data_IF_796162621153
#
_entry.id   IF_796162621153
#
_cell.length_a   1.000
_cell.length_b   1.000
_cell.length_c   1.000
_cell.angle_alpha   90.00
_cell.angle_beta   90.00
_cell.angle_gamma   90.00
#
_symmetry.space_group_name_H-M   'P 1'
#
loop_
_entity.id
_entity.type
_entity.pdbx_description
1 polymer ?
#
# COMPACT_ATOMS: atom_id res chain seq x y z
N UNK A 1 -59.65 -6.87 26.38
CA UNK A 1 -58.11 -7.20 26.51
C UNK A 1 -57.16 -5.89 26.61
N UNK A 2 -57.23 -5.35 27.96
CA UNK A 2 -56.95 -3.86 27.87
C UNK A 2 -55.59 -4.31 28.46
N UNK A 3 -54.67 -3.30 27.53
CA UNK A 3 -53.70 -2.76 27.45
C UNK A 3 -52.57 -2.07 28.86
N UNK A 4 -51.93 -1.89 29.52
CA UNK A 4 -51.44 -1.39 30.30
C UNK A 4 -50.55 -0.44 29.88
N UNK A 5 -50.53 0.90 30.68
CA UNK A 5 -50.10 2.32 30.62
C UNK A 5 -48.79 2.06 30.45
N UNK A 6 -48.07 3.04 29.56
CA UNK A 6 -46.16 3.17 29.57
C UNK A 6 -46.41 4.38 30.39
N UNK A 7 -45.13 4.04 31.53
CA UNK A 7 -44.24 4.57 31.94
C UNK A 7 -43.14 5.50 31.52
N UNK A 8 -43.43 7.17 31.96
CA UNK A 8 -42.85 7.91 30.86
C UNK A 8 -40.73 7.58 31.91
N UNK A 9 -40.19 8.36 30.58
CA UNK A 9 -38.77 7.92 31.42
C UNK A 9 -38.37 9.33 32.53
N UNK A 10 -37.19 8.83 33.30
CA UNK A 10 -36.74 8.87 34.14
C UNK A 10 -35.42 9.98 34.03
N UNK A 11 -35.72 11.48 34.09
CA UNK A 11 -34.33 12.49 33.77
C UNK A 11 -33.37 11.56 34.79
N UNK A 12 -32.69 11.02 34.43
CA UNK A 12 -31.07 11.28 35.50
C UNK A 12 -30.20 12.61 34.83
N UNK A 13 -29.64 12.85 35.94
CA UNK A 13 -28.62 14.02 36.28
C UNK A 13 -27.52 14.07 35.75
N UNK A 14 -26.93 15.10 34.94
CA UNK A 14 -25.28 15.43 34.86
C UNK A 14 -24.71 15.75 36.01
N UNK A 15 -23.37 14.47 36.56
CA UNK A 15 -21.91 15.41 37.46
C UNK A 15 -21.40 16.08 36.86
N UNK A 16 -20.72 16.93 37.33
CA UNK A 16 -20.03 18.63 37.22
C UNK A 16 -18.60 18.50 36.65
N UNK A 17 -18.24 18.91 35.43
CA UNK A 17 -16.96 19.67 34.91
C UNK A 17 -15.90 19.53 35.78
N UNK A 18 -14.76 19.15 36.06
CA UNK A 18 -13.45 18.61 36.87
C UNK A 18 -12.65 19.07 35.43
N UNK A 19 -12.18 20.84 35.53
CA UNK A 19 -10.68 21.63 35.11
C UNK A 19 -9.74 21.24 36.33
N UNK A 20 -8.31 21.24 35.44
CA UNK A 20 -7.18 20.43 35.22
C UNK A 20 -6.26 20.63 35.98
N UNK A 21 -5.76 19.21 36.59
CA UNK A 21 -4.13 19.02 37.48
C UNK A 21 -3.33 19.19 36.58
N UNK A 22 -2.48 19.93 36.59
CA UNK A 22 -1.09 20.63 35.80
C UNK A 22 -0.02 19.40 36.41
N UNK A 23 0.88 18.57 35.81
CA UNK A 23 2.15 17.80 35.89
C UNK A 23 2.99 18.04 35.08
N UNK A 24 4.23 17.75 35.67
CA UNK A 24 5.43 18.53 34.98
C UNK A 24 6.27 17.81 34.02
N UNK A 25 7.26 18.78 33.54
CA UNK A 25 7.98 18.55 32.94
C UNK A 25 9.12 17.49 32.68
N UNK A 26 9.30 16.34 32.24
CA UNK A 26 10.09 15.53 33.01
C UNK A 26 11.22 15.77 31.74
N UNK A 27 12.52 15.56 32.10
CA UNK A 27 13.34 15.26 31.13
C UNK A 27 13.80 14.43 30.22
N UNK A 28 14.34 14.65 28.89
CA UNK A 28 14.54 13.63 27.88
C UNK A 28 15.95 12.96 28.56
N UNK A 29 15.54 11.74 28.44
CA UNK A 29 16.74 10.18 29.15
C UNK A 29 17.08 10.18 27.55
N UNK A 30 17.94 9.70 28.24
CA UNK A 30 19.79 9.13 27.08
C UNK A 30 19.47 7.81 26.80
N UNK A 31 19.07 7.15 25.68
CA UNK A 31 19.17 6.15 25.71
C UNK A 31 20.79 5.25 25.45
N UNK A 32 21.22 4.63 26.79
CA UNK A 32 22.29 3.99 26.88
C UNK A 32 22.56 3.11 25.49
N UNK A 33 23.63 3.15 25.14
CA UNK A 33 24.36 2.19 24.29
C UNK A 33 24.10 0.36 24.84
N UNK A 34 23.13 -0.53 24.12
CA UNK A 34 23.32 -1.84 24.34
C UNK A 34 24.15 -2.89 23.44
N UNK A 35 25.03 -3.52 24.05
CA UNK A 35 25.82 -4.48 23.70
C UNK A 35 25.49 -5.37 22.77
N UNK A 36 26.01 -6.12 21.92
CA UNK A 36 26.32 -7.37 21.34
C UNK A 36 26.15 -8.30 22.09
N UNK A 37 25.42 -9.44 21.09
CA UNK A 37 25.36 -10.50 22.28
C UNK A 37 24.41 -11.92 21.23
N UNK A 38 25.38 -12.76 20.53
CA UNK A 38 25.02 -14.44 19.90
C UNK A 38 23.82 -14.94 19.78
N UNK A 39 24.18 -15.43 18.06
CA UNK A 39 23.74 -17.01 18.04
C UNK A 39 22.27 -17.37 18.03
N UNK A 40 21.96 -17.72 16.97
CA UNK A 40 21.71 -18.81 16.67
C UNK A 40 22.07 -19.16 15.33
N UNK A 41 22.77 -20.74 14.87
CA UNK A 41 22.68 -20.93 13.64
C UNK A 41 21.55 -21.58 12.73
N UNK A 42 21.80 -21.66 12.16
CA UNK A 42 20.36 -22.54 10.76
C UNK A 42 21.04 -22.60 9.95
N UNK A 43 21.40 -23.93 9.57
CA UNK A 43 22.09 -24.78 8.52
C UNK A 43 21.08 -24.39 7.38
N UNK A 44 21.88 -24.42 6.00
CA UNK A 44 21.48 -24.17 5.16
C UNK A 44 20.27 -25.75 4.64
N UNK A 45 19.09 -25.11 3.80
CA UNK A 45 18.84 -25.83 2.78
C UNK A 45 18.55 -25.14 1.28
N UNK A 46 19.20 -25.77 0.26
CA UNK A 46 20.08 -25.16 -1.00
C UNK A 46 18.10 -25.50 -2.08
N UNK A 47 17.16 -24.71 -1.91
CA UNK A 47 16.28 -24.52 -3.03
C UNK A 47 16.60 -24.52 -4.65
N UNK A 48 17.54 -25.09 -5.22
CA UNK A 48 17.58 -25.64 -6.69
C UNK A 48 16.12 -25.31 -7.05
N UNK A 49 16.50 -24.41 -8.37
CA UNK A 49 15.56 -23.97 -9.00
C UNK A 49 15.77 -23.00 -10.45
N UNK A 50 16.02 -23.90 -11.08
CA UNK A 50 16.04 -24.15 -12.57
C UNK A 50 15.22 -23.50 -13.44
N UNK A 51 15.07 -22.56 -14.48
CA UNK A 51 14.95 -22.36 -15.68
C UNK A 51 13.59 -21.85 -16.12
N UNK A 52 14.18 -20.37 -16.43
CA UNK A 52 13.76 -19.94 -17.92
C UNK A 52 14.88 -19.27 -18.29
N UNK A 53 15.14 -19.83 -19.80
CA UNK A 53 15.66 -18.82 -20.96
C UNK A 53 16.06 -17.15 -21.10
N UNK A 54 17.42 -17.16 -21.15
CA UNK A 54 17.41 -16.08 -22.12
C UNK A 54 17.77 -16.45 -23.31
N UNK A 55 17.29 -16.11 -24.16
CA UNK A 55 17.57 -16.16 -25.55
C UNK A 55 18.17 -14.47 -26.04
N UNK A 56 19.63 -15.40 -26.54
CA UNK A 56 21.09 -14.73 -26.97
C UNK A 56 20.46 -13.91 -28.41
N UNK A 57 21.48 -13.12 -28.64
CA UNK A 57 22.18 -12.24 -29.52
C UNK A 57 21.47 -12.23 -31.35
N UNK A 58 21.42 -11.26 -31.57
CA UNK A 58 21.52 -10.53 -33.04
C UNK A 58 22.98 -9.03 -32.92
N UNK A 59 23.85 -9.38 -32.75
CA UNK A 59 25.08 -8.31 -33.05
C UNK A 59 25.15 -8.22 -35.05
N UNK A 60 24.59 -7.01 -35.13
CA UNK A 60 25.09 -6.99 -36.87
C UNK A 60 26.35 -6.05 -36.72
N UNK A 61 27.03 -6.66 -37.55
CA UNK A 61 28.88 -6.32 -37.29
C UNK A 61 29.03 -5.19 -38.61
N UNK A 62 30.15 -4.49 -38.19
CA UNK A 62 31.22 -4.04 -39.03
C UNK A 62 30.51 -2.55 -40.29
N UNK A 63 31.74 -1.70 -40.68
CA UNK A 63 32.99 -2.06 -40.81
C UNK A 63 33.64 -0.79 -40.62
N UNK A 64 35.13 -0.29 -40.81
CA UNK A 64 36.27 0.27 -39.53
C UNK A 64 36.68 1.74 -40.45
N UNK A 65 37.56 2.48 -39.48
CA UNK A 65 38.41 3.17 -39.57
C UNK A 65 38.78 3.80 -40.93
N UNK A 66 38.87 5.32 -41.05
CA UNK A 66 39.65 6.26 -41.96
C UNK A 66 40.36 7.41 -41.17
N UNK A 67 41.81 7.17 -41.38
CA UNK A 67 42.77 8.27 -40.60
C UNK A 67 42.51 9.81 -40.91
N UNK A 68 42.80 10.70 -40.09
CA UNK A 68 43.89 11.42 -39.78
C UNK A 68 42.98 13.15 -41.16
N UNK A 69 44.04 14.05 -40.92
CA UNK A 69 44.97 15.04 -40.11
C UNK A 69 44.05 16.30 -39.24
N UNK A 70 45.24 17.30 -38.95
CA UNK A 70 45.02 18.25 -37.92
C UNK A 70 45.22 19.28 -38.32
N UNK A 71 44.67 20.99 -38.00
CA UNK A 71 45.38 22.00 -38.13
C UNK A 71 44.90 23.03 -39.31
N UNK A 72 44.71 24.49 -38.72
CA UNK A 72 44.85 25.01 -37.97
C UNK A 72 43.71 26.40 -37.75
N UNK A 73 44.07 27.44 -36.89
CA UNK A 73 43.12 28.83 -36.75
C UNK A 73 42.78 29.49 -37.61
N UNK A 74 41.88 30.29 -38.09
CA UNK A 74 42.35 31.60 -38.70
C UNK A 74 40.74 32.50 -38.37
N UNK A 75 40.98 33.92 -37.50
CA UNK A 75 40.39 34.93 -37.01
C UNK A 75 39.26 35.65 -37.22
N UNK A 76 39.02 35.97 -36.30
CA UNK A 76 38.07 37.13 -36.32
C UNK A 76 38.00 38.24 -37.60
N UNK A 77 36.62 38.78 -37.79
CA UNK A 77 35.97 39.67 -38.17
C UNK A 77 34.72 40.30 -37.74
N UNK A 78 33.99 41.23 -37.32
CA UNK A 78 32.94 41.63 -36.97
C UNK A 78 32.25 42.65 -38.12
N UNK A 79 30.82 41.84 -38.45
CA UNK A 79 29.97 42.25 -39.45
C UNK A 79 28.51 42.64 -39.00
N UNK A 80 28.02 43.37 -38.64
CA UNK A 80 26.73 43.61 -39.16
C UNK A 80 25.60 43.05 -38.43
N UNK A 81 24.29 43.22 -37.51
CA UNK A 81 23.09 43.13 -37.27
C UNK A 81 22.30 43.26 -38.79
N UNK A 82 21.22 41.65 -38.99
CA UNK A 82 20.20 41.49 -39.60
C UNK A 82 19.23 42.47 -39.14
N UNK A 83 18.13 42.66 -40.15
CA UNK A 83 16.76 43.61 -39.65
C UNK A 83 15.77 42.83 -39.21
N UNK A 84 14.97 43.78 -38.35
CA UNK A 84 14.03 43.31 -37.68
C UNK A 84 13.16 42.54 -38.44
N UNK A 85 12.42 41.04 -38.11
CA UNK A 85 11.32 40.33 -38.50
C UNK A 85 10.05 41.15 -37.76
N UNK A 86 8.80 40.86 -38.32
CA UNK A 86 7.33 41.04 -37.53
C UNK A 86 6.99 40.43 -36.45
N UNK A 87 6.40 40.54 -35.49
CA UNK A 87 6.20 39.50 -34.63
C UNK A 87 5.67 38.91 -34.81
N UNK A 88 5.31 37.25 -35.24
CA UNK A 88 5.22 36.56 -35.90
C UNK A 88 3.81 35.90 -34.32
N UNK A 89 2.27 35.92 -34.78
CA UNK A 89 1.34 35.95 -33.76
C UNK A 89 1.01 34.38 -32.82
N UNK A 90 2.02 34.64 -31.62
CA UNK A 90 1.34 33.60 -30.30
C UNK A 90 1.12 32.57 -31.14
N UNK A 91 1.97 31.63 -30.94
CA UNK A 91 1.52 29.82 -31.68
C UNK A 91 1.50 29.45 -30.30
N UNK A 92 0.24 28.29 -29.96
CA UNK A 92 0.08 27.79 -28.98
C UNK A 92 0.75 27.52 -28.20
N UNK A 93 0.51 27.66 -26.98
CA UNK A 93 1.34 26.54 -25.39
C UNK A 93 1.81 25.55 -25.48
N UNK A 94 2.43 25.23 -26.26
CA UNK A 94 2.86 23.82 -26.08
C UNK A 94 3.52 23.62 -24.46
N UNK A 95 2.99 22.30 -23.58
CA UNK A 95 3.54 22.09 -22.23
C UNK A 95 5.10 22.43 -22.78
N UNK A 96 5.97 23.08 -22.10
CA UNK A 96 6.87 23.21 -21.68
C UNK A 96 7.71 21.86 -20.98
N UNK A 97 8.29 21.12 -21.93
CA UNK A 97 8.48 20.14 -21.49
C UNK A 97 10.18 20.39 -20.69
N UNK A 98 10.42 20.80 -19.64
CA UNK A 98 11.11 20.71 -18.81
C UNK A 98 12.54 20.63 -19.07
N UNK A 99 13.48 21.28 -19.43
CA UNK A 99 15.12 20.20 -19.80
C UNK A 99 14.90 19.75 -18.52
N UNK A 100 15.16 18.34 -19.09
CA UNK A 100 15.46 17.30 -18.11
C UNK A 100 16.74 17.60 -18.34
N UNK A 101 17.78 18.30 -16.54
CA UNK A 101 18.71 18.42 -16.56
C UNK A 101 19.14 16.93 -16.67
N UNK A 102 20.81 16.37 -17.18
CA UNK A 102 20.99 15.15 -16.97
C UNK A 102 21.88 14.70 -15.68
N UNK A 103 20.87 13.86 -15.42
CA UNK A 103 21.03 13.30 -14.06
C UNK A 103 21.95 12.47 -13.85
N UNK A 104 22.77 12.56 -13.07
CA UNK A 104 24.29 11.61 -12.56
C UNK A 104 23.99 10.40 -12.52
N UNK A 105 24.72 9.46 -13.17
CA UNK A 105 24.26 8.85 -13.43
C UNK A 105 23.71 8.06 -11.32
N UNK A 106 24.66 8.58 -10.38
CA UNK A 106 24.22 8.24 -9.21
C UNK A 106 22.90 8.85 -8.96
N UNK A 107 22.02 9.70 -9.49
CA UNK A 107 20.74 10.51 -8.98
C UNK A 107 19.82 9.72 -10.07
N UNK A 108 20.20 8.78 -11.23
CA UNK A 108 19.36 8.02 -11.57
C UNK A 108 19.06 6.67 -10.92
N UNK A 109 20.40 6.36 -10.25
CA UNK A 109 20.98 4.95 -8.99
C UNK A 109 19.77 5.47 -8.02
N UNK A 110 19.38 6.49 -7.36
CA UNK A 110 19.04 7.02 -6.41
C UNK A 110 17.22 7.25 -6.53
N UNK A 111 17.37 7.37 -7.74
CA UNK A 111 15.75 7.82 -8.30
C UNK A 111 14.86 6.52 -8.51
N UNK A 112 15.46 5.28 -8.72
CA UNK A 112 15.24 4.01 -8.86
C UNK A 112 14.91 3.48 -7.27
N UNK A 113 15.66 3.50 -6.52
CA UNK A 113 15.93 3.19 -5.10
C UNK A 113 14.96 3.47 -3.95
N UNK A 114 14.40 4.98 -4.92
CA UNK A 114 13.07 5.98 -4.01
C UNK A 114 12.55 7.11 -4.32
N UNK A 115 12.01 6.48 -5.29
CA UNK A 115 11.04 7.49 -6.31
C UNK A 115 10.70 8.16 -5.64
N UNK A 116 10.40 9.88 -5.75
CA UNK A 116 9.49 11.15 -5.47
C UNK A 116 7.86 11.12 -5.72
N UNK A 117 7.58 10.30 -6.48
CA UNK A 117 6.13 10.05 -6.72
C UNK A 117 5.92 8.31 -7.39
N UNK A 118 5.91 7.93 -6.12
CA UNK A 118 6.05 6.37 -6.53
C UNK A 118 4.63 5.67 -7.12
N UNK A 119 4.30 5.19 -8.31
CA UNK A 119 3.21 4.27 -8.84
C UNK A 119 1.92 5.53 -9.35
N UNK A 120 2.35 6.35 -9.59
CA UNK A 120 1.54 8.14 -10.46
C UNK A 120 0.59 7.24 -10.56
N UNK A 121 1.15 6.27 -12.11
CA UNK A 121 0.18 6.22 -13.14
C UNK A 121 -0.85 4.82 -12.53
N UNK A 122 -0.40 3.99 -11.76
CA UNK A 122 -0.71 3.04 -11.23
C UNK A 122 -2.21 3.45 -10.16
N UNK A 123 -1.83 4.42 -9.79
CA UNK A 123 -2.62 5.19 -9.15
C UNK A 123 -4.41 5.54 -9.66
N UNK A 124 -3.80 6.03 -10.74
CA UNK A 124 -4.91 6.30 -11.87
C UNK A 124 -5.53 5.47 -12.64
N UNK A 125 -5.23 4.25 -12.18
CA UNK A 125 -5.52 2.82 -12.47
C UNK A 125 -5.94 2.06 -11.74
N UNK A 126 -5.92 2.45 -10.78
CA UNK A 126 -6.57 2.18 -9.39
C UNK A 126 -7.72 2.98 -9.28
N UNK A 127 -7.79 4.12 -9.48
CA UNK A 127 -8.86 5.27 -9.01
C UNK A 127 -9.62 5.02 -10.32
N UNK A 128 -9.33 4.12 -11.44
CA UNK A 128 -10.39 4.00 -12.98
C UNK A 128 -11.37 2.94 -12.45
N UNK A 129 -10.11 2.13 -12.25
CA UNK A 129 -10.92 0.84 -11.77
C UNK A 129 -11.87 0.28 -10.96
N UNK A 130 -11.74 0.78 -9.34
CA UNK A 130 -12.80 1.01 -8.59
C UNK A 130 -13.63 1.89 -8.90
N UNK A 131 -13.00 3.20 -9.58
CA UNK A 131 -14.59 3.90 -10.20
C UNK A 131 -15.92 2.88 -11.27
N UNK A 132 -15.30 2.77 -12.50
CA UNK A 132 -16.01 1.88 -13.03
C UNK A 132 -16.30 0.07 -12.13
N UNK A 133 -15.72 0.16 -11.65
CA UNK A 133 -16.41 -1.17 -10.40
C UNK A 133 -17.63 -1.08 -9.87
N UNK A 134 -17.35 0.57 -8.90
CA UNK A 134 -18.56 0.75 -7.92
C UNK A 134 -19.59 1.55 -9.26
N UNK A 135 -19.38 2.43 -10.26
CA UNK A 135 -20.55 2.73 -11.39
C UNK A 135 -21.15 1.04 -11.52
N UNK A 136 -20.28 -0.01 -12.00
CA UNK A 136 -21.04 -0.85 -12.17
C UNK A 136 -21.85 -1.97 -11.10
N UNK A 137 -21.84 -1.47 -10.23
CA UNK A 137 -22.26 -1.99 -8.90
C UNK A 137 -23.29 -1.47 -8.73
N UNK A 138 -23.74 -0.34 -9.10
CA UNK A 138 -24.35 0.85 -8.44
C UNK A 138 -25.75 0.52 -10.42
N UNK A 139 -25.05 -0.28 -10.77
CA UNK A 139 -26.19 -0.20 -12.34
C UNK A 139 -26.71 -1.38 -11.54
N UNK A 140 -26.16 -2.46 -11.53
CA UNK A 140 -26.93 -3.78 -11.06
C UNK A 140 -28.31 -3.96 -10.20
N UNK A 141 -28.93 -2.65 -9.21
CA UNK A 141 -29.87 -2.73 -8.95
C UNK A 141 -31.11 -2.09 -9.86
N UNK A 142 -30.75 -1.44 -11.24
CA UNK A 142 -31.88 -1.21 -12.25
C UNK A 142 -31.94 -2.36 -13.32
N UNK A 143 -31.28 -3.09 -12.96
CA UNK A 143 -31.01 -4.88 -14.14
C UNK A 143 -31.73 -5.53 -13.29
N UNK A 144 -32.10 -5.17 -11.52
CA UNK A 144 -33.06 -6.49 -10.70
C UNK A 144 -32.18 -7.39 -10.58
N UNK A 145 -30.55 -7.17 -11.03
CA UNK A 145 -29.94 -8.02 -9.92
C UNK A 145 -29.31 -8.04 -8.70
N UNK A 146 -29.58 -6.50 -7.91
CA UNK A 146 -29.17 -6.75 -6.60
C UNK A 146 -30.21 -6.12 -5.65
N UNK A 147 -30.89 -6.73 -4.56
CA UNK A 147 -31.40 -6.11 -3.64
C UNK A 147 -31.03 -5.12 -3.37
N UNK A 148 -31.89 -3.91 -3.00
CA UNK A 148 -31.41 -2.50 -2.33
C UNK A 148 -31.88 -1.33 -2.80
N UNK A 149 -33.04 -0.93 -3.72
CA UNK A 149 -33.49 -0.26 -4.63
C UNK A 149 -32.61 0.86 -4.86
N UNK A 150 -33.44 2.44 -5.05
CA UNK A 150 -32.54 3.59 -5.81
C UNK A 150 -31.51 3.85 -5.39
N UNK A 151 -31.52 3.76 -3.72
CA UNK A 151 -30.85 4.53 -2.99
C UNK A 151 -29.30 4.23 -2.91
N UNK A 152 -29.53 2.66 -2.85
CA UNK A 152 -28.59 1.78 -3.26
C UNK A 152 -27.43 2.04 -4.38
N UNK A 153 -28.29 1.97 -5.49
CA UNK A 153 -27.82 2.53 -6.90
C UNK A 153 -27.07 3.77 -6.52
N UNK A 154 -27.99 4.81 -6.34
CA UNK A 154 -27.38 6.15 -6.19
C UNK A 154 -26.01 6.33 -5.54
N UNK A 155 -25.89 5.51 -4.16
CA UNK A 155 -24.77 6.02 -3.53
C UNK A 155 -23.22 5.32 -4.25
N UNK A 156 -23.70 4.14 -4.62
CA UNK A 156 -22.81 3.32 -5.87
C UNK A 156 -22.05 4.03 -6.85
N UNK A 157 -23.69 4.88 -7.65
CA UNK A 157 -22.87 5.49 -8.49
C UNK A 157 -21.95 6.81 -8.30
N UNK A 158 -22.57 7.43 -7.43
CA UNK A 158 -22.20 8.96 -6.79
C UNK A 158 -20.70 8.31 -6.34
N UNK A 159 -19.72 7.24 -5.55
CA UNK A 159 -18.92 7.25 -5.03
C UNK A 159 -17.96 6.46 -6.73
N UNK A 160 -18.49 5.80 -7.40
CA UNK A 160 -18.05 5.39 -8.80
C UNK A 160 -17.74 6.94 -9.91
N UNK A 161 -18.77 8.19 -9.73
CA UNK A 161 -18.78 8.71 -10.86
C UNK A 161 -17.55 9.64 -10.21
N UNK A 162 -17.40 9.89 -8.66
CA UNK A 162 -16.26 10.78 -8.20
C UNK A 162 -15.11 10.02 -8.40
N UNK A 163 -15.26 8.69 -7.82
CA UNK A 163 -13.85 8.05 -8.07
C UNK A 163 -13.47 7.99 -9.65
N UNK A 164 -13.59 7.60 -10.63
CA UNK A 164 -13.73 8.07 -11.90
C UNK A 164 -13.06 9.88 -12.61
N UNK A 165 -13.82 10.63 -12.07
CA UNK A 165 -13.58 11.64 -11.96
C UNK A 165 -11.92 12.32 -11.65
N UNK A 166 -11.85 11.56 -10.33
CA UNK A 166 -10.72 11.97 -9.17
C UNK A 166 -9.51 10.77 -10.33
N UNK A 167 -9.84 10.20 -11.28
CA UNK A 167 -9.00 9.19 -12.35
C UNK A 167 -8.40 9.91 -13.31
N UNK A 168 -9.31 10.67 -13.97
CA UNK A 168 -9.23 11.60 -15.23
C UNK A 168 -8.62 13.12 -14.78
N UNK A 169 -9.13 13.22 -13.56
CA UNK A 169 -8.60 15.00 -13.42
C UNK A 169 -7.23 14.96 -13.48
N UNK A 170 -6.57 15.88 -13.73
CA UNK A 170 -5.08 16.03 -14.01
C UNK A 170 -4.82 16.74 -12.32
N UNK A 171 -4.84 16.37 -11.46
CA UNK A 171 -4.47 16.49 -9.81
C UNK A 171 -3.00 16.03 -9.93
N UNK A 172 -2.12 17.06 -8.56
CA UNK A 172 -1.24 16.96 -8.39
C UNK A 172 -1.08 15.81 -7.50
N UNK A 173 0.07 14.77 -7.09
CA UNK A 173 0.01 13.86 -6.45
C UNK A 173 -0.78 13.31 -5.28
N UNK A 174 -0.16 14.82 -4.24
CA UNK A 174 -0.76 15.34 -3.19
C UNK A 174 -1.84 15.07 -2.84
N UNK A 175 -2.84 16.00 -3.62
CA UNK A 175 -4.45 16.03 -3.69
C UNK A 175 -4.64 14.34 -4.15
N UNK A 176 -4.14 13.70 -4.96
CA UNK A 176 -4.65 12.57 -5.30
C UNK A 176 -4.98 11.11 -4.18
N UNK A 177 -3.78 11.59 -3.35
CA UNK A 177 -3.37 10.59 -2.22
C UNK A 177 -4.51 10.81 -1.10
N UNK A 178 -4.71 12.30 -0.76
CA UNK A 178 -5.54 12.56 0.17
C UNK A 178 -6.66 12.21 -0.57
N UNK A 179 -7.62 12.11 -1.71
CA UNK A 179 -8.99 11.87 -1.95
C UNK A 179 -9.60 10.26 -2.65
N UNK A 180 -8.32 9.82 -2.86
CA UNK A 180 -8.39 8.35 -3.27
C UNK A 180 -8.23 7.47 -0.91
N UNK A 181 -7.84 8.62 -0.11
CA UNK A 181 -7.84 8.15 1.04
C UNK A 181 -9.31 8.34 1.51
N UNK A 182 -9.19 9.91 1.39
CA UNK A 182 -10.75 10.13 1.50
C UNK A 182 -12.35 9.19 0.88
N UNK A 183 -12.11 9.17 -0.45
CA UNK A 183 -13.25 8.05 -1.05
C UNK A 183 -13.49 7.24 -1.00
N UNK A 184 -12.17 6.05 -0.40
CA UNK A 184 -11.91 4.75 0.36
C UNK A 184 -12.78 4.33 1.47
N UNK A 185 -12.15 5.37 1.83
CA UNK A 185 -12.68 5.47 4.04
C UNK A 185 -14.24 5.60 3.91
N UNK A 186 -14.34 7.16 2.99
CA UNK A 186 -15.90 7.17 3.52
C UNK A 186 -16.62 6.25 2.77
N UNK A 187 -16.58 5.49 1.68
CA UNK A 187 -17.00 4.75 0.94
C UNK A 187 -17.14 3.27 2.25
N UNK A 188 -16.15 2.83 3.00
CA UNK A 188 -16.21 2.17 3.45
C UNK A 188 -16.94 2.35 5.41
N UNK A 189 -16.72 3.39 5.27
CA UNK A 189 -17.60 3.99 6.56
C UNK A 189 -18.96 4.12 6.22
N UNK A 190 -19.53 4.48 4.99
CA UNK A 190 -21.32 4.44 4.62
C UNK A 190 -21.44 3.09 4.57
N UNK A 191 -20.75 2.02 4.12
CA UNK A 191 -20.63 0.54 4.36
C UNK A 191 -20.97 -0.44 5.53
N UNK A 192 -20.26 0.57 6.62
CA UNK A 192 -20.35 0.36 7.87
C UNK A 192 -21.75 0.60 8.51
N UNK A 193 -22.25 1.86 8.06
CA UNK A 193 -24.19 2.15 8.29
C UNK A 193 -24.66 1.15 7.21
N UNK A 194 -24.35 0.35 6.60
CA UNK A 194 -25.69 -0.63 5.93
C UNK A 194 -25.29 -0.02 4.52
N UNK A 195 -25.24 1.11 4.06
CA UNK A 195 -25.16 1.63 3.06
C UNK A 195 -24.03 1.74 1.39
N UNK A 196 -24.41 1.70 0.57
CA UNK A 196 -23.40 2.07 -0.50
C UNK A 196 -22.89 0.74 -0.72
N UNK A 197 -21.70 0.92 -2.04
CA UNK A 197 -21.40 -0.02 -2.63
C UNK A 197 -20.39 -1.37 -1.67
N UNK A 198 -20.39 -1.16 -0.86
CA UNK A 198 -19.85 -2.14 0.70
C UNK A 198 -20.87 -2.03 1.54
N UNK A 199 -22.17 -2.05 1.62
CA UNK A 199 -22.87 -2.30 2.17
C UNK A 199 -22.64 -3.61 2.79
N UNK A 200 -22.86 -4.13 4.52
CA UNK A 200 -22.63 -5.29 4.77
C UNK A 200 -21.36 -5.89 5.67
N UNK A 201 -20.16 -4.13 5.50
CA UNK A 201 -19.48 -4.72 6.33
C UNK A 201 -19.26 -5.51 7.98
N UNK A 202 -20.63 -4.33 8.19
CA UNK A 202 -20.94 -4.44 9.91
C UNK A 202 -21.80 -5.77 10.19
N UNK A 203 -21.57 -6.35 9.24
CA UNK A 203 -22.70 -7.80 9.30
C UNK A 203 -22.27 -8.28 10.71
N UNK A 204 -23.35 -8.71 12.02
CA UNK A 204 -22.73 -8.91 13.20
C UNK A 204 -22.28 -8.52 13.91
N UNK A 205 -20.98 -7.13 14.20
CA UNK A 205 -20.92 -6.47 15.14
C UNK A 205 -19.54 -5.15 14.42
N UNK A 206 -20.36 -3.99 14.79
CA UNK A 206 -20.08 -2.54 13.77
C UNK A 206 -18.50 -2.44 14.83
N UNK A 207 -18.23 -3.12 15.59
CA UNK A 207 -17.10 -2.81 16.38
C UNK A 207 -16.13 -3.70 15.43
N UNK A 208 -16.51 -4.90 15.10
CA UNK A 208 -15.49 -5.79 14.51
C UNK A 208 -15.18 -4.97 13.00
N UNK A 209 -16.54 -4.84 12.45
CA UNK A 209 -16.62 -3.73 11.26
C UNK A 209 -15.39 -3.13 11.19
N UNK A 210 -15.64 -2.16 12.12
CA UNK A 210 -14.45 -1.06 11.96
C UNK A 210 -13.17 -1.20 12.31
N UNK A 211 -12.71 -1.96 13.12
CA UNK A 211 -11.67 -3.04 13.38
C UNK A 211 -11.03 -3.41 12.20
N UNK A 212 -11.69 -4.43 11.39
CA UNK A 212 -11.54 -4.41 9.97
C UNK A 212 -11.03 -3.64 8.92
N UNK A 213 -11.33 -2.50 9.05
CA UNK A 213 -11.59 -1.35 8.20
C UNK A 213 -9.74 -0.84 8.54
N UNK A 214 -9.99 -0.27 9.57
CA UNK A 214 -8.56 0.03 10.18
C UNK A 214 -7.12 -1.23 9.16
N UNK A 215 -7.63 -2.60 9.93
CA UNK A 215 -6.69 -3.56 9.56
C UNK A 215 -6.03 -3.49 8.45
N UNK A 216 -7.38 -3.56 7.47
CA UNK A 216 -7.30 -3.65 5.88
C UNK A 216 -7.16 -2.26 5.24
N UNK A 217 -6.35 -1.45 5.82
CA UNK A 217 -6.10 0.37 5.64
C UNK A 217 -4.86 0.26 6.10
N UNK A 218 -4.09 0.08 7.46
CA UNK A 218 -2.96 0.47 7.24
C UNK A 218 -2.09 -0.54 7.48
N UNK A 219 -2.47 -1.71 7.32
CA UNK A 219 -1.63 -2.77 7.36
C UNK A 219 -0.77 -2.96 5.50
N UNK A 220 -1.84 -2.86 4.85
CA UNK A 220 -1.41 -2.85 3.14
C UNK A 220 -0.26 -1.57 2.66
N UNK A 221 -1.02 -0.97 3.52
CA UNK A 221 -0.26 1.03 3.16
C UNK A 221 1.07 0.34 3.80
N UNK A 222 1.12 0.03 5.21
CA UNK A 222 2.47 -0.15 5.70
C UNK A 222 3.22 -1.15 4.95
N UNK A 223 2.67 -2.09 4.26
CA UNK A 223 3.71 -3.26 3.66
C UNK A 223 4.22 -2.93 2.93
N UNK A 224 3.25 -2.22 1.72
CA UNK A 224 3.84 -1.16 0.70
C UNK A 224 4.82 -0.59 0.74
N UNK A 225 4.64 0.40 1.79
CA UNK A 225 5.93 1.51 2.54
C UNK A 225 7.00 1.21 2.45
N UNK A 226 6.61 -0.15 3.32
CA UNK A 226 8.07 -0.71 3.49
C UNK A 226 8.53 -1.40 2.13
N UNK A 227 8.36 -2.27 1.45
CA UNK A 227 8.62 -2.60 0.11
C UNK A 227 9.02 -1.70 -0.95
N UNK A 228 8.69 -0.54 -0.50
CA UNK A 228 9.28 0.21 -1.59
C UNK A 228 10.31 1.12 -0.62
N UNK A 229 10.44 1.52 0.60
CA UNK A 229 11.20 2.27 1.14
C UNK A 229 12.22 1.34 2.38
N UNK A 230 12.60 -0.07 1.67
CA UNK A 230 13.22 -1.28 2.67
C UNK A 230 14.38 -1.13 3.24
N UNK A 231 15.26 0.57 3.14
CA UNK A 231 16.73 0.79 3.61
C UNK A 231 15.75 2.10 4.59
N UNK A 232 14.54 2.68 4.46
CA UNK A 232 14.48 3.21 6.13
C UNK A 232 14.08 2.67 6.95
N UNK A 233 14.74 2.88 8.23
CA UNK A 233 14.34 2.29 9.65
C UNK A 233 13.60 2.91 10.14
N UNK A 234 12.94 4.09 9.63
CA UNK A 234 11.61 3.52 10.19
C UNK A 234 10.66 3.60 9.54
N UNK A 235 10.59 2.91 8.62
CA UNK A 235 9.52 1.74 8.02
C UNK A 235 8.93 0.43 8.88
N UNK A 236 10.25 0.32 9.41
CA UNK A 236 9.40 -0.74 10.68
C UNK A 236 8.75 0.00 11.82
N UNK A 237 9.38 0.61 12.48
CA UNK A 237 7.79 1.63 13.73
C UNK A 237 6.40 1.56 12.17
N UNK A 238 6.47 2.03 10.97
CA UNK A 238 5.10 2.71 10.97
C UNK A 238 5.08 0.95 10.68
N UNK A 239 5.51 -0.19 10.18
CA UNK A 239 4.72 -1.58 10.48
C UNK A 239 4.30 -2.04 11.63
N UNK A 240 5.04 -1.50 12.70
CA UNK A 240 5.00 -2.06 14.16
C UNK A 240 3.16 -0.92 14.39
N UNK A 241 3.59 0.31 14.52
CA UNK A 241 1.76 0.86 14.75
C UNK A 241 0.93 0.67 13.77
N UNK A 242 0.82 0.20 12.44
CA UNK A 242 -0.14 -0.63 11.57
C UNK A 242 -0.38 -1.92 12.63
N UNK A 243 0.67 -2.86 13.10
CA UNK A 243 0.25 -3.99 13.66
C UNK A 243 -0.85 -3.17 14.95
N UNK A 244 -0.73 -2.56 15.64
CA UNK A 244 -1.10 -1.92 16.72
C UNK A 244 -2.43 -1.32 16.50
N UNK A 245 -2.74 -0.82 15.07
CA UNK A 245 -3.72 -0.60 14.95
C UNK A 245 -4.33 -1.62 14.49
N UNK A 246 -4.12 -2.95 14.00
CA UNK A 246 -4.85 -4.12 13.32
C UNK A 246 -5.52 -5.35 14.97
N UNK A 247 -4.62 -4.91 16.24
CA UNK A 247 -5.00 -5.42 17.12
C UNK A 247 -6.16 -5.66 17.66
N UNK A 248 -7.32 -4.46 17.72
CA UNK A 248 -8.34 -4.61 17.86
C UNK A 248 -8.81 -5.48 16.98
N UNK A 249 -8.99 -5.52 15.70
CA UNK A 249 -9.77 -6.81 15.14
C UNK A 249 -8.98 -8.48 14.99
N UNK A 250 -7.58 -8.40 15.56
CA UNK A 250 -7.03 -9.78 15.90
C UNK A 250 -7.92 -10.55 16.90
N UNK A 251 -7.79 -9.45 18.16
CA UNK A 251 -8.59 -9.74 19.16
C UNK A 251 -9.77 -10.27 19.37
N UNK A 252 -10.50 -9.34 18.42
CA UNK A 252 -12.26 -9.70 18.31
C UNK A 252 -12.74 -10.99 17.17
N UNK A 253 -11.36 -10.99 16.22
CA UNK A 253 -11.58 -12.48 15.46
C UNK A 253 -11.36 -13.52 16.36
N UNK A 254 -10.11 -13.14 17.67
CA UNK A 254 -9.57 -14.55 18.28
C UNK A 254 -10.55 -15.29 19.08
N UNK A 255 -11.04 -14.18 19.71
CA UNK A 255 -12.83 -14.37 20.93
C UNK A 255 -13.36 -14.78 19.97
N UNK A 256 -14.04 -14.44 18.57
CA UNK A 256 -15.20 -15.21 17.96
C UNK A 256 -14.92 -16.61 17.52
N UNK A 257 -13.48 -16.94 17.60
CA UNK A 257 -13.21 -18.43 17.03
C UNK A 257 -13.26 -19.28 18.62
N UNK A 258 -12.71 -18.62 19.53
CA UNK A 258 -12.86 -19.84 20.88
C UNK A 258 -13.98 -20.63 20.95
N UNK A 259 -15.26 -20.33 21.11
CA UNK A 259 -16.53 -21.48 20.88
C UNK A 259 -16.18 -22.36 20.13
N UNK A 260 -15.48 -22.38 18.91
CA UNK A 260 -14.66 -23.47 18.13
C UNK A 260 -15.72 -24.25 17.32
N UNK A 261 -16.97 -23.58 17.02
CA UNK A 261 -17.79 -24.16 16.30
C UNK A 261 -17.43 -24.05 14.96
N UNK A 262 -17.83 -25.46 13.98
CA UNK A 262 -17.36 -25.74 12.49
C UNK A 262 -18.25 -25.04 11.88
N UNK A 263 -18.44 -23.50 11.88
CA UNK A 263 -19.23 -22.69 10.75
C UNK A 263 -17.61 -21.83 10.02
N UNK A 264 -18.70 -21.50 8.94
CA UNK A 264 -18.38 -20.56 7.55
C UNK A 264 -17.28 -19.37 8.33
N UNK A 265 -17.68 -18.69 9.24
CA UNK A 265 -17.52 -17.85 9.71
C UNK A 265 -16.17 -18.16 10.74
N UNK A 266 -15.86 -19.59 11.23
CA UNK A 266 -14.79 -19.81 11.70
C UNK A 266 -13.43 -19.88 10.82
N UNK A 267 -13.69 -20.51 9.54
CA UNK A 267 -13.03 -20.51 8.44
C UNK A 267 -12.18 -18.95 8.16
N UNK A 268 -13.08 -18.69 7.96
CA UNK A 268 -13.12 -16.89 7.89
C UNK A 268 -12.31 -16.27 8.21
N UNK A 269 -11.95 -16.64 9.85
CA UNK A 269 -11.85 -15.79 11.06
C UNK A 269 -10.31 -16.47 10.76
N UNK A 270 -10.05 -17.93 10.57
CA UNK A 270 -8.31 -18.42 10.41
C UNK A 270 -7.93 -17.58 9.31
N UNK A 271 -8.42 -17.82 8.35
CA UNK A 271 -7.21 -16.93 7.16
C UNK A 271 -7.25 -15.34 7.57
N UNK A 272 -8.57 -14.47 8.15
CA UNK A 272 -7.74 -13.46 8.50
C UNK A 272 -6.97 -13.59 9.33
N UNK A 273 -6.49 -14.31 10.24
CA UNK A 273 -5.46 -14.63 11.50
C UNK A 273 -4.48 -15.09 10.88
N UNK A 274 -4.15 -15.72 9.83
CA UNK A 274 -3.24 -16.30 8.87
C UNK A 274 -2.44 -15.77 8.41
N UNK A 275 -3.77 -14.59 7.48
CA UNK A 275 -2.97 -13.63 6.86
C UNK A 275 -2.42 -12.36 7.42
N UNK A 276 -3.30 -12.21 8.65
CA UNK A 276 -2.29 -10.39 9.17
C UNK A 276 -0.81 -11.61 9.85
N UNK A 277 -0.72 -12.81 10.21
CA UNK A 277 0.18 -12.84 11.38
C UNK A 277 1.01 -13.15 9.59
N UNK A 278 0.98 -13.57 8.65
CA UNK A 278 1.64 -13.68 7.08
C UNK A 278 2.60 -12.15 6.62
N UNK A 279 1.55 -10.83 7.51
CA UNK A 279 1.98 -9.72 7.28
C UNK A 279 3.51 -9.79 8.33
N UNK A 280 3.66 -10.30 9.29
CA UNK A 280 4.70 -9.94 10.08
C UNK A 280 6.12 -10.71 9.02
N UNK A 281 6.17 -11.45 8.10
CA UNK A 281 6.82 -11.54 6.86
C UNK A 281 7.18 -9.53 6.84
N UNK A 282 7.00 -9.08 6.37
CA UNK A 282 7.23 -7.93 6.51
C UNK A 282 8.45 -7.60 7.61
N UNK A 283 8.46 -7.34 8.46
CA UNK A 283 9.56 -7.63 9.16
C UNK A 283 10.96 -8.25 9.32
N UNK A 284 11.15 -9.40 8.75
CA UNK A 284 11.88 -9.85 7.60
C UNK A 284 12.98 -8.47 7.28
N UNK A 285 13.95 -9.32 7.12
CA UNK A 285 15.74 -8.17 6.42
C UNK A 285 15.27 -7.41 4.92
N UNK A 286 15.92 -6.43 4.31
CA UNK A 286 15.85 -5.90 3.40
C UNK A 286 15.68 -6.36 2.22
N UNK A 287 15.98 -7.73 2.24
CA UNK A 287 16.35 -8.99 0.98
C UNK A 287 15.08 -9.15 1.00
N UNK A 288 14.39 -9.77 1.79
CA UNK A 288 12.52 -10.34 2.00
C UNK A 288 12.34 -9.83 1.37
N UNK A 289 11.95 -8.33 1.81
CA UNK A 289 11.07 -7.00 1.61
C UNK A 289 10.53 -7.00 0.52
N UNK A 290 11.06 -7.45 -1.44
CA UNK A 290 9.73 -7.19 -1.73
C UNK A 290 8.61 -8.12 -1.98
N UNK A 291 8.66 -9.32 -1.21
CA UNK A 291 7.30 -9.92 -0.83
C UNK A 291 6.17 -8.81 -0.18
N UNK A 292 6.27 -7.57 0.36
CA UNK A 292 5.12 -6.82 0.80
C UNK A 292 4.25 -6.16 -0.11
N UNK A 293 4.63 -6.32 -1.39
CA UNK A 293 3.23 -5.66 -2.40
C UNK A 293 2.24 -6.92 -2.35
N UNK A 294 2.90 -8.55 -2.29
CA UNK A 294 2.50 -9.46 -2.41
C UNK A 294 1.67 -9.73 -1.22
N UNK A 295 2.11 -9.80 -0.20
CA UNK A 295 1.49 -10.08 1.38
C UNK A 295 0.89 -9.04 1.52
N UNK A 296 0.62 -7.37 1.24
CA UNK A 296 -0.21 -6.64 1.17
C UNK A 296 -1.66 -6.90 0.74
N UNK A 297 -1.77 -7.41 -0.65
CA UNK A 297 -2.76 -7.63 -1.23
C UNK A 297 -3.06 -8.92 -0.96
N UNK A 298 -2.69 -10.01 -0.18
CA UNK A 298 -3.32 -11.35 0.45
C UNK A 298 -3.91 -10.66 1.63
N UNK A 299 -3.57 -9.81 2.81
CA UNK A 299 -4.04 -9.36 3.41
C UNK A 299 -5.76 -8.71 3.10
N UNK A 300 -5.75 -7.54 2.03
CA UNK A 300 -6.76 -7.10 1.47
C UNK A 300 -7.88 -7.94 0.88
N UNK A 301 -7.27 -9.45 0.47
CA UNK A 301 -8.27 -10.42 -0.50
C UNK A 301 -8.92 -11.12 1.38
N UNK A 302 -7.87 -11.52 2.09
CA UNK A 302 -8.12 -12.81 3.31
C UNK A 302 -9.01 -11.51 4.06
N UNK A 303 -9.32 -10.45 4.53
CA UNK A 303 -9.74 -9.51 4.71
C UNK A 303 -11.17 -10.02 4.55
N UNK A 304 -11.46 -9.70 2.30
CA UNK A 304 -12.46 -9.43 1.99
C UNK A 304 -13.34 -10.42 2.23
N UNK A 305 -12.26 -11.90 2.35
CA UNK A 305 -12.66 -13.59 2.21
C UNK A 305 -13.71 -13.61 3.42
N UNK A 306 -12.80 -13.39 4.47
CA UNK A 306 -13.60 -13.39 6.09
C UNK A 306 -14.58 -12.55 5.98
N UNK A 307 -14.83 -11.39 5.97
CA UNK A 307 -15.93 -10.86 5.35
C UNK A 307 -17.15 -11.35 4.98
N UNK A 308 -16.94 -11.96 3.28
CA UNK A 308 -17.81 -12.97 2.75
C UNK A 308 -18.12 -13.97 3.79
N UNK A 309 -17.50 -14.50 4.14
CA UNK A 309 -17.56 -16.19 4.58
C UNK A 309 -18.52 -16.43 6.15
N UNK A 310 -18.06 -14.87 6.80
CA UNK A 310 -18.72 -14.64 7.92
C UNK A 310 -20.33 -13.69 7.44
N UNK A 311 -20.51 -13.69 6.79
CA UNK A 311 -22.07 -12.79 6.22
C UNK A 311 -22.55 -14.54 5.81
N UNK A 312 -21.96 -15.49 4.83
CA UNK A 312 -22.65 -16.02 4.26
C UNK A 312 -22.88 -17.84 5.17
N UNK A 313 -22.55 -16.96 6.82
CA UNK A 313 -22.68 -18.34 8.08
C UNK A 313 -24.52 -17.94 8.31
N UNK A 314 -24.66 -16.65 8.26
CA UNK A 314 -25.87 -16.45 8.71
C UNK A 314 -27.11 -17.49 8.14
N UNK A 315 -28.13 -17.97 8.84
CA UNK A 315 -29.07 -18.54 8.29
C UNK A 315 -29.92 -17.57 7.44
N UNK A 316 -29.98 -18.97 6.26
CA UNK A 316 -31.09 -18.07 5.35
C UNK A 316 -30.01 -17.21 4.73
N UNK A 317 -28.09 -17.47 4.04
CA UNK A 317 -27.64 -16.70 3.65
C UNK A 317 -27.94 -16.90 2.39
N UNK A 318 -28.41 -18.72 2.38
CA UNK A 318 -28.43 -19.40 0.86
C UNK A 318 -29.82 -19.35 0.83
N UNK A 319 -30.87 -18.52 0.87
CA UNK A 319 -32.63 -19.24 0.81
C UNK A 319 -33.18 -18.33 -0.23
N UNK A 320 -32.03 -17.46 -1.15
CA UNK A 320 -31.96 -16.74 -1.72
C UNK A 320 -30.56 -16.85 -3.31
N UNK A 321 -30.84 -17.18 -4.50
CA UNK A 321 -29.52 -17.15 -4.88
C UNK A 321 -28.80 -15.56 -5.21
N UNK A 322 -29.65 -14.56 -5.06
CA UNK A 322 -29.34 -13.14 -4.66
C UNK A 322 -28.83 -13.07 -3.72
N UNK A 323 -29.09 -13.44 -2.22
CA UNK A 323 -28.08 -13.17 -1.24
C UNK A 323 -26.13 -13.47 -1.20
N UNK A 324 -26.09 -14.55 -1.70
CA UNK A 324 -24.89 -15.01 -1.42
C UNK A 324 -24.08 -14.03 -2.76
N UNK A 325 -24.46 -13.76 -4.10
CA UNK A 325 -23.96 -12.63 -5.09
C UNK A 325 -24.02 -11.24 -4.69
N UNK A 326 -24.96 -10.94 -3.53
CA UNK A 326 -24.93 -9.62 -2.85
C UNK A 326 -23.58 -10.10 -1.77
N UNK A 327 -23.31 -10.93 -0.93
CA UNK A 327 -22.30 -10.73 0.08
C UNK A 327 -21.01 -10.67 -1.11
N UNK A 328 -20.66 -11.56 -1.51
CA UNK A 328 -19.68 -11.66 -2.65
C UNK A 328 -19.53 -10.23 -3.18
N UNK A 329 -20.11 -9.55 -3.46
CA UNK A 329 -20.25 -7.89 -4.37
C UNK A 329 -20.04 -7.41 -3.31
N UNK A 330 -20.37 -7.10 -2.05
CA UNK A 330 -20.04 -6.39 -1.31
C UNK A 330 -18.54 -6.81 -0.40
N UNK A 331 -18.00 -7.99 -0.35
CA UNK A 331 -17.17 -7.99 0.09
C UNK A 331 -16.13 -7.35 -1.02
N UNK A 332 -16.31 -7.45 -2.58
CA UNK A 332 -15.37 -6.98 -3.63
C UNK A 332 -15.33 -5.56 -3.41
N UNK A 333 -16.52 -5.01 -3.18
CA UNK A 333 -16.38 -3.22 -2.60
C UNK A 333 -15.68 -3.37 -1.67
N UNK A 334 -15.84 -3.79 -0.87
CA UNK A 334 -15.01 -3.75 0.68
C UNK A 334 -13.55 -3.82 0.46
N UNK A 335 -13.15 -4.64 0.02
CA UNK A 335 -11.33 -4.78 -0.97
C UNK A 335 -10.85 -3.78 -1.60
N UNK A 336 -12.25 -3.39 -2.81
CA UNK A 336 -11.48 -2.23 -3.54
C UNK A 336 -11.61 -0.43 -2.89
N UNK A 337 -12.91 -0.51 -1.43
CA UNK A 337 -12.47 0.54 -0.82
C UNK A 337 -11.20 1.11 0.02
N UNK A 338 -11.29 -0.43 0.77
CA UNK A 338 -9.87 -0.28 1.39
C UNK A 338 -8.77 -0.17 0.46
N UNK A 339 -8.44 -1.40 -0.09
CA UNK A 339 -7.54 -1.02 -1.29
C UNK A 339 -7.07 0.49 -1.75
N UNK A 340 -8.33 1.36 -2.37
CA UNK A 340 -7.93 2.57 -2.44
C UNK A 340 -7.36 3.32 -1.12
N UNK A 341 -8.49 3.32 -0.07
CA UNK A 341 -7.48 3.99 1.48
C UNK A 341 -6.00 3.30 1.78
N UNK A 342 -5.83 2.30 1.38
CA UNK A 342 -4.36 1.88 1.38
C UNK A 342 -3.46 2.60 0.66
N UNK A 343 -3.95 2.31 -0.59
CA UNK A 343 -2.69 3.41 -1.66
C UNK A 343 -2.85 4.69 -0.96
N UNK A 344 -4.15 5.36 -0.82
CA UNK A 344 -3.84 6.64 -0.62
C UNK A 344 -2.97 7.49 0.61
N UNK A 345 -3.30 6.18 1.47
CA UNK A 345 -2.40 6.07 2.49
C UNK A 345 -0.87 5.74 2.53
N UNK A 346 -0.34 5.07 1.66
CA UNK A 346 0.66 4.85 1.63
C UNK A 346 1.29 6.15 0.77
N UNK A 347 1.09 6.52 -0.62
CA UNK A 347 0.64 7.71 -1.11
C UNK A 347 1.62 9.19 -0.03
N UNK A 348 0.46 9.07 0.66
CA UNK A 348 0.59 10.34 2.18
C UNK A 348 2.01 9.98 3.02
N UNK A 349 2.01 8.81 2.99
CA UNK A 349 3.69 8.33 3.59
C UNK A 349 4.69 8.53 2.72
N UNK A 350 4.43 7.95 1.80
CA UNK A 350 5.87 8.45 0.81
C UNK A 350 6.02 9.64 0.44
N UNK A 351 5.13 10.51 0.20
CA UNK A 351 5.45 11.80 -0.08
C UNK A 351 6.05 12.41 1.27
N UNK A 352 5.33 12.33 2.81
CA UNK A 352 5.89 13.08 4.02
C UNK A 352 7.50 12.54 4.20
N UNK A 353 7.72 11.38 4.27
CA UNK A 353 9.15 10.43 4.43
C UNK A 353 9.47 10.05 3.39
N UNK A 354 9.59 10.56 2.38
CA UNK A 354 10.91 10.58 1.10
C UNK A 354 11.94 11.38 1.30
N UNK A 355 11.77 12.44 2.05
CA UNK A 355 12.72 13.28 2.43
C UNK A 355 13.67 12.82 3.01
N UNK A 356 13.36 12.28 4.20
CA UNK A 356 14.13 11.37 5.18
C UNK A 356 14.35 10.47 4.68
N UNK A 357 13.75 9.16 4.37
CA UNK A 357 14.33 7.94 3.11
C UNK A 357 15.47 8.14 2.55
N UNK A 358 15.76 9.30 1.68
CA UNK A 358 16.89 9.67 1.08
C UNK A 358 18.12 10.30 1.54
N UNK A 359 17.96 11.00 3.22
CA UNK A 359 19.13 10.73 3.40
C UNK A 359 19.96 10.38 4.34
N UNK A 360 19.31 9.21 4.48
CA UNK A 360 19.46 8.02 5.51
C UNK A 360 20.82 6.89 4.51
N UNK A 361 20.54 6.83 3.52
CA UNK A 361 21.46 5.95 2.73
C UNK A 361 22.82 6.35 1.71
N UNK A 362 22.93 7.39 1.44
CA UNK A 362 24.21 7.54 0.90
C UNK A 362 25.53 7.42 1.39
N UNK A 363 25.79 7.02 2.99
CA UNK A 363 27.18 7.10 3.64
C UNK A 363 26.71 6.13 5.00
N UNK A 364 25.74 5.33 4.77
CA UNK A 364 25.57 4.28 5.46
C UNK A 364 26.63 3.26 4.82
N UNK A 365 27.87 2.97 5.54
CA UNK A 365 28.91 2.12 5.27
C UNK A 365 28.27 0.61 4.99
N UNK A 366 27.98 0.09 4.09
CA UNK A 366 27.74 -1.51 3.95
C UNK A 366 28.63 -1.73 4.67
N UNK A 367 28.13 -3.04 5.67
CA UNK A 367 29.04 -3.40 6.18
C UNK A 367 29.77 -4.53 6.03
N UNK A 368 31.33 -3.94 5.90
CA UNK A 368 31.83 -4.86 4.70
C UNK A 368 31.78 -6.32 5.19
N UNK A 369 31.18 -7.20 4.63
CA UNK A 369 31.30 -8.71 4.93
C UNK A 369 32.27 -9.15 5.47
N UNK A 370 32.38 -9.63 6.73
CA UNK A 370 33.48 -10.22 7.51
C UNK A 370 34.55 -10.57 6.16
N UNK A 371 35.34 -10.12 5.67
CA UNK A 371 36.55 -10.67 5.07
C UNK A 371 36.64 -12.28 5.21
N UNK A 372 36.36 -13.09 4.64
CA UNK A 372 36.47 -14.48 5.03
C UNK A 372 37.79 -14.25 5.05
N UNK A 373 38.36 -14.69 6.98
CA UNK A 373 39.95 -15.06 6.88
C UNK A 373 40.31 -16.07 5.56
N UNK A 374 41.18 -15.30 5.58
CA UNK A 374 41.95 -16.34 4.30
C UNK A 374 42.12 -17.89 4.83
N UNK A 375 41.44 -18.71 4.25
CA UNK A 375 41.76 -20.07 4.82
C UNK A 375 43.15 -20.42 4.57
N UNK A 376 43.82 -20.92 5.61
CA UNK A 376 45.38 -21.00 5.65
C UNK A 376 45.60 -22.13 4.78
N UNK A 377 46.13 -21.49 3.63
CA UNK A 377 46.31 -22.90 2.29
C UNK A 377 47.13 -23.44 2.81
N UNK A 378 46.91 -24.71 3.33
CA UNK A 378 47.29 -26.08 3.09
C UNK A 378 48.03 -26.23 2.30
N UNK A 379 49.12 -25.84 1.66
CA UNK A 379 50.26 -26.17 1.40
C UNK A 379 50.43 -27.41 2.02
N UNK A 380 49.86 -28.70 1.41
CA UNK A 380 50.78 -29.75 2.20
C UNK A 380 51.99 -30.02 0.63
N UNK A 381 52.76 -29.38 1.44
CA UNK A 381 54.05 -30.19 0.94
C UNK A 381 54.17 -31.44 1.01
N UNK A 382 53.98 -31.74 -0.74
CA UNK A 382 53.78 -33.40 -1.41
C UNK A 382 55.38 -33.15 -1.92
N UNK A 383 56.56 -32.53 -0.89
CA UNK A 383 57.86 -32.64 -0.96
C UNK A 383 58.35 -33.85 -0.37
N UNK A 384 59.33 -34.80 -1.01
CA UNK A 384 60.08 -35.88 -0.80
C UNK A 384 59.57 -36.41 0.56
N UNK A 385 59.36 -38.01 0.19
CA UNK A 385 60.79 -38.97 0.85
C UNK A 385 60.18 -40.38 -0.12
N UNK A 386 61.43 -40.65 -0.54
CA UNK A 386 62.22 -41.71 -1.14
C UNK A 386 61.15 -42.25 -2.58
#
# INVERSE_FOLDING_TARGET
MTAPPQSAPRAEAEPPEAAPASAPRSKPREPAAVTDGAAAVAEGIEASSDGVAVSEVSRVAAPPAADAPATPATSATPSSPPPSSPPTPRNEERPRETPQKPLLASEALMEDLAPIEPSRQAARFWCAAVGLGFAGLGALPYLGVRPGGTNAALSCLLFGGVTLAAALTRVSYRHRAVAMLLLGTLAAVVGLGGAGPAAGIAAGAPVLGFARLLAATALPAALLFRARYRAYAGARWLLAAAFVCALPFLILTVLRVAPLSPELATIGSFVAIFVVAAALVGFMGSETTGAGTYVGLGVLSGLGTELALSDLSYPGAFATWQSPTSTILAAVAFVAATGLSALGLFQILAWRLSGDARRINIHAAVPEKPRRKPEPTTTSDWSSSD
#
